data_IF_063401413993
#
_entry.id   IF_063401413993
#
_cell.length_a   1.000
_cell.length_b   1.000
_cell.length_c   1.000
_cell.angle_alpha   90.00
_cell.angle_beta   90.00
_cell.angle_gamma   90.00
#
_symmetry.space_group_name_H-M   'P 1'
#
loop_
_entity.id
_entity.type
_entity.pdbx_description
1 polymer ?
#
# COMPACT_ATOMS: atom_id res chain seq x y z
N UNK A 1 -6.82 -24.50 20.74
CA UNK A 1 -7.19 -23.27 21.47
C UNK A 1 -5.67 -22.69 22.42
N UNK A 2 -5.14 -24.10 22.97
CA UNK A 2 -3.72 -23.67 23.72
C UNK A 2 -2.66 -22.96 23.05
N UNK A 3 -2.88 -23.26 21.11
CA UNK A 3 -1.79 -22.86 20.17
C UNK A 3 -1.59 -21.41 20.05
N UNK A 4 -2.83 -21.21 19.84
CA UNK A 4 -3.13 -19.65 19.49
C UNK A 4 -3.10 -18.91 20.92
N UNK A 5 -3.02 -19.48 22.12
CA UNK A 5 -2.65 -18.83 23.62
C UNK A 5 -1.40 -18.57 23.65
N UNK A 6 -0.24 -19.89 22.93
CA UNK A 6 1.38 -19.78 23.17
C UNK A 6 1.80 -18.90 22.34
N UNK A 7 0.81 -18.93 20.75
CA UNK A 7 1.21 -17.62 19.93
C UNK A 7 1.17 -16.37 20.16
N UNK A 8 -0.03 -15.94 21.15
CA UNK A 8 -0.66 -15.03 21.65
C UNK A 8 0.72 -14.24 22.33
N UNK A 9 1.27 -15.18 23.61
CA UNK A 9 2.21 -15.01 24.58
C UNK A 9 3.19 -14.76 23.47
N UNK A 10 4.10 -15.50 22.90
CA UNK A 10 4.96 -14.96 22.27
C UNK A 10 4.89 -14.10 21.29
N UNK A 11 3.98 -13.73 20.79
CA UNK A 11 3.50 -12.45 20.08
C UNK A 11 3.82 -11.01 21.02
N UNK A 12 3.45 -11.17 22.42
CA UNK A 12 3.34 -10.55 23.83
C UNK A 12 4.76 -9.95 24.03
N UNK A 13 5.72 -11.23 24.28
CA UNK A 13 6.74 -10.73 24.83
C UNK A 13 8.10 -11.23 23.68
N UNK A 14 7.48 -10.37 22.73
CA UNK A 14 8.53 -10.28 21.52
C UNK A 14 8.66 -8.73 21.55
N UNK A 15 9.41 -8.05 21.69
CA UNK A 15 8.92 -6.34 21.71
C UNK A 15 9.71 -5.74 20.20
N UNK A 16 9.73 -6.20 19.19
CA UNK A 16 10.28 -6.47 18.21
C UNK A 16 8.80 -6.49 17.46
N UNK A 17 7.82 -6.62 17.25
CA UNK A 17 6.87 -6.71 15.96
C UNK A 17 6.63 -4.94 16.44
N UNK A 18 6.37 -4.61 15.63
CA UNK A 18 5.57 -3.19 15.62
C UNK A 18 4.21 -3.70 14.98
N UNK A 19 3.02 -3.71 16.21
CA UNK A 19 1.55 -3.52 15.86
C UNK A 19 0.92 -2.82 14.68
N UNK A 20 0.52 -3.44 13.80
CA UNK A 20 0.66 -2.17 12.70
C UNK A 20 -1.65 -2.85 12.87
N UNK A 21 -2.01 -1.80 13.54
CA UNK A 21 -3.75 -2.09 13.90
C UNK A 21 -4.53 -1.11 13.12
N UNK A 22 -4.19 -0.35 12.61
CA UNK A 22 -5.16 1.14 11.89
C UNK A 22 -5.43 1.13 10.19
N UNK A 23 -5.98 1.10 10.01
CA UNK A 23 -5.99 1.99 8.54
C UNK A 23 -6.30 3.36 8.23
N UNK A 24 -6.18 4.11 9.52
CA UNK A 24 -6.52 5.19 9.63
C UNK A 24 -7.32 5.76 8.96
N UNK A 25 -8.62 5.59 8.92
CA UNK A 25 -9.99 5.54 8.65
C UNK A 25 -10.54 5.16 9.28
N UNK A 26 -11.05 5.99 10.36
CA UNK A 26 -12.38 5.91 11.82
C UNK A 26 -13.20 4.48 11.17
N UNK A 27 -14.09 4.64 10.16
CA UNK A 27 -15.12 3.91 10.02
C UNK A 27 -14.69 2.49 9.70
N UNK A 28 -13.32 2.14 9.17
CA UNK A 28 -12.36 0.40 8.78
C UNK A 28 -12.19 0.48 9.64
N UNK A 29 -11.39 1.82 10.94
CA UNK A 29 -10.57 1.04 12.15
C UNK A 29 -11.53 0.16 13.37
N UNK A 30 -13.14 1.14 13.36
CA UNK A 30 -13.83 0.64 13.74
C UNK A 30 -14.53 -0.91 13.67
N UNK A 31 -14.51 -1.11 12.54
CA UNK A 31 -14.48 -2.79 12.07
C UNK A 31 -13.73 -3.54 12.50
N UNK A 32 -12.50 -3.00 12.00
CA UNK A 32 -10.97 -3.85 12.60
C UNK A 32 -11.18 -3.90 14.09
N UNK A 33 -11.66 -3.38 15.15
CA UNK A 33 -11.45 -3.26 16.24
C UNK A 33 -9.90 -3.71 17.01
N UNK A 34 -9.06 -3.09 16.64
CA UNK A 34 -7.58 -3.07 16.95
C UNK A 34 -6.48 -4.04 16.22
N UNK A 35 -7.52 -4.88 15.41
CA UNK A 35 -6.97 -6.46 15.25
C UNK A 35 -5.76 -5.74 14.41
N UNK A 36 -4.30 -7.07 14.39
CA UNK A 36 -3.50 -6.70 13.65
C UNK A 36 -3.76 -7.07 12.40
N UNK A 37 -2.82 -6.03 11.48
CA UNK A 37 -2.97 -5.93 9.95
C UNK A 37 -1.93 -6.58 9.62
N UNK A 38 -0.86 -7.28 10.27
CA UNK A 38 0.00 -8.04 10.13
C UNK A 38 -0.33 -9.77 9.36
N UNK A 39 0.72 -9.60 7.99
CA UNK A 39 0.57 -10.64 7.61
C UNK A 39 -0.92 -10.86 6.81
N UNK A 40 -1.62 -9.60 6.79
CA UNK A 40 -3.18 -9.52 5.85
C UNK A 40 -2.85 -8.65 4.50
N UNK A 41 -3.92 -9.03 3.91
CA UNK A 41 -3.71 -8.45 1.98
C UNK A 41 -4.90 -7.36 2.27
N UNK A 42 -4.62 -6.15 2.44
CA UNK A 42 -6.40 -4.93 2.34
C UNK A 42 -6.42 -4.76 0.98
N UNK A 43 -7.45 -5.25 0.46
CA UNK A 43 -7.72 -4.74 -1.13
C UNK A 43 -9.20 -3.41 -1.02
N UNK A 44 -8.42 -2.30 -1.58
CA UNK A 44 -9.04 -1.42 -1.59
C UNK A 44 -9.87 -1.17 -3.64
N UNK A 45 -11.20 -1.68 -3.40
CA UNK A 45 -12.14 -1.87 -4.65
C UNK A 45 -12.66 -0.50 -5.11
N UNK A 46 -12.17 0.34 -5.88
CA UNK A 46 -13.04 1.65 -6.68
C UNK A 46 -13.35 1.19 -8.04
N UNK A 47 -13.85 2.21 -8.63
CA UNK A 47 -14.13 2.71 -10.15
C UNK A 47 -12.37 3.47 -10.05
N UNK A 48 -12.67 3.71 -11.33
CA UNK A 48 -11.36 5.13 -11.39
C UNK A 48 -11.95 6.38 -11.00
N UNK A 49 -10.92 6.84 -10.89
CA UNK A 49 -11.33 8.64 -10.34
C UNK A 49 -11.67 8.99 -8.91
N UNK A 50 -11.73 7.55 -8.54
CA UNK A 50 -12.87 8.27 -6.64
C UNK A 50 -11.90 8.41 -5.58
N UNK A 51 -10.63 7.85 -6.58
CA UNK A 51 -9.49 8.52 -5.02
C UNK A 51 -8.69 6.84 -4.63
N UNK A 52 -8.52 6.16 -5.49
CA UNK A 52 -8.00 4.90 -4.68
C UNK A 52 -6.60 5.40 -4.25
N UNK A 53 -5.70 5.88 -5.25
CA UNK A 53 -4.24 6.11 -4.47
C UNK A 53 -4.49 6.84 -3.81
N UNK A 54 -5.05 8.07 -3.62
CA UNK A 54 -5.17 9.07 -2.52
C UNK A 54 -5.24 7.93 -1.09
N UNK A 55 -6.01 7.18 -1.02
CA UNK A 55 -6.16 6.43 0.09
C UNK A 55 -5.28 5.38 0.48
N UNK A 56 -4.17 5.15 -0.66
CA UNK A 56 -3.41 4.39 -0.63
C UNK A 56 -2.03 5.37 0.18
N UNK A 57 -2.14 6.76 -0.17
CA UNK A 57 -0.95 7.60 -0.04
C UNK A 57 -1.54 7.68 1.35
N UNK A 58 -2.26 8.12 2.13
CA UNK A 58 -2.79 8.29 3.03
C UNK A 58 -2.84 7.66 4.16
N UNK A 59 -2.55 5.98 4.13
CA UNK A 59 -2.48 5.10 4.73
C UNK A 59 -0.80 5.23 4.51
N UNK A 60 -0.23 4.95 3.96
CA UNK A 60 1.54 5.34 3.62
C UNK A 60 1.88 6.10 4.39
N UNK A 61 1.18 7.43 4.21
CA UNK A 61 2.07 8.44 5.23
C UNK A 61 1.80 8.51 6.46
N UNK A 62 0.25 7.87 7.20
CA UNK A 62 0.47 8.09 8.42
C UNK A 62 0.96 6.73 9.11
N UNK A 63 1.93 5.50 7.93
CA UNK A 63 2.24 4.70 8.46
C UNK A 63 3.60 4.85 8.71
N UNK A 64 4.00 5.45 8.13
CA UNK A 64 5.58 6.03 8.08
C UNK A 64 5.81 7.05 9.11
N UNK A 65 4.67 8.02 8.68
CA UNK A 65 5.38 9.31 9.87
C UNK A 65 4.33 9.64 11.08
N UNK A 66 3.36 8.90 11.11
CA UNK A 66 2.40 9.16 12.33
C UNK A 66 3.04 8.09 13.41
N UNK A 67 3.10 6.68 12.65
CA UNK A 67 2.84 5.08 13.78
C UNK A 67 4.63 4.89 13.89
N UNK A 68 5.36 5.70 12.93
CA UNK A 68 6.96 5.16 12.75
C UNK A 68 7.04 3.96 12.03
N UNK A 69 6.52 3.31 11.01
CA UNK A 69 6.50 2.02 10.57
C UNK A 69 7.12 2.24 9.28
N UNK A 70 7.60 1.20 8.70
CA UNK A 70 8.75 1.28 7.30
C UNK A 70 7.90 0.91 5.99
N UNK A 71 7.69 1.83 5.17
CA UNK A 71 6.79 1.92 4.35
C UNK A 71 7.33 1.61 2.70
N UNK A 72 6.72 0.76 2.04
CA UNK A 72 7.50 0.38 0.55
C UNK A 72 6.30 0.85 -0.10
N UNK A 73 6.07 2.00 -1.01
CA UNK A 73 5.09 1.90 -2.08
C UNK A 73 5.14 1.69 -3.61
N UNK A 74 4.92 0.68 -4.10
CA UNK A 74 4.90 0.27 -5.18
C UNK A 74 4.12 0.86 -6.04
N UNK A 75 4.30 1.57 -6.89
CA UNK A 75 3.59 2.66 -7.50
C UNK A 75 3.67 1.76 -9.49
N UNK A 76 2.52 1.46 -9.34
CA UNK A 76 2.83 0.93 -10.92
C UNK A 76 2.11 1.58 -12.18
N UNK A 77 1.38 2.33 -11.60
CA UNK A 77 0.61 3.63 -12.73
C UNK A 77 1.22 5.17 -12.31
N UNK A 78 1.98 5.59 -13.65
CA UNK A 78 2.31 6.79 -13.17
C UNK A 78 3.67 7.12 -12.86
N UNK A 79 4.39 8.28 -12.49
CA UNK A 79 5.63 8.76 -12.03
C UNK A 79 6.17 8.62 -10.67
N UNK A 80 6.94 8.00 -10.56
CA UNK A 80 7.38 8.25 -9.23
C UNK A 80 7.33 9.80 -8.60
N UNK A 81 7.43 10.74 -9.52
CA UNK A 81 7.31 11.47 -9.08
C UNK A 81 5.76 12.23 -8.24
N UNK A 82 5.20 12.14 -9.22
CA UNK A 82 3.18 12.07 -8.88
C UNK A 82 3.68 11.90 -7.47
N UNK A 83 3.80 10.51 -7.16
CA UNK A 83 3.30 9.50 -5.89
C UNK A 83 4.18 10.15 -4.79
N UNK A 84 5.76 10.78 -4.88
CA UNK A 84 6.59 11.38 -3.63
C UNK A 84 6.24 13.25 -3.64
N UNK A 85 5.92 13.71 -4.92
CA UNK A 85 5.35 14.85 -4.47
C UNK A 85 3.66 14.92 -3.85
N UNK A 86 3.25 14.24 -3.81
CA UNK A 86 1.48 14.06 -3.48
C UNK A 86 1.98 14.27 -1.66
N UNK A 87 2.95 12.69 -1.13
CA UNK A 87 3.55 12.78 0.14
C UNK A 87 4.33 13.84 0.86
N UNK A 88 5.12 14.76 -0.39
CA UNK A 88 5.50 16.01 -0.03
C UNK A 88 4.75 17.16 0.04
N UNK A 89 3.80 17.09 -0.27
CA UNK A 89 2.54 18.12 -0.29
C UNK A 89 1.83 17.66 1.09
N UNK A 90 1.09 16.19 1.29
CA UNK A 90 0.40 16.16 2.97
C UNK A 90 1.76 16.39 3.78
N UNK A 91 3.22 16.45 4.09
CA UNK A 91 4.27 16.70 4.99
C UNK A 91 3.97 18.12 5.36
N UNK A 92 3.88 18.80 4.25
CA UNK A 92 4.17 20.51 4.09
C UNK A 92 2.90 21.23 4.57
N UNK A 93 1.64 20.20 4.37
CA UNK A 93 0.49 21.17 5.04
C UNK A 93 -0.26 21.95 3.25
N UNK A 94 0.53 21.24 2.18
CA UNK A 94 -0.09 21.88 1.19
C UNK A 94 -0.73 21.35 0.41
N UNK A 95 -1.65 21.99 -1.11
CA UNK A 95 -1.70 21.00 -1.98
C UNK A 95 -1.15 20.44 -2.65
N UNK A 96 -1.32 19.25 -3.58
CA UNK A 96 -0.22 18.42 -4.58
C UNK A 96 -0.11 19.52 -5.35
N UNK A 97 -1.09 20.55 -6.28
CA UNK A 97 -0.90 21.82 -6.70
C UNK A 97 0.19 22.28 -6.45
N UNK A 98 -0.28 22.79 -5.48
CA UNK A 98 0.62 23.53 -4.46
C UNK A 98 2.60 23.52 -4.77
N UNK A 99 2.45 22.39 -4.42
CA UNK A 99 3.75 21.82 -4.19
C UNK A 99 4.65 21.56 -6.09
N UNK A 100 3.53 20.95 -7.06
CA UNK A 100 4.07 20.87 -7.91
C UNK A 100 4.26 22.04 -8.96
N UNK A 101 3.84 22.94 -8.37
CA UNK A 101 3.85 24.08 -9.06
C UNK A 101 5.06 24.91 -8.63
N UNK A 102 5.33 24.53 -7.72
CA UNK A 102 6.82 25.08 -7.02
C UNK A 102 6.76 26.55 -6.47
N UNK A 103 5.06 26.58 -5.95
CA UNK A 103 4.43 27.78 -5.49
C UNK A 103 4.97 27.33 -4.07
N UNK A 104 5.57 26.34 -3.35
CA UNK A 104 6.24 25.85 -2.06
C UNK A 104 7.33 26.95 -1.66
N UNK A 105 7.00 27.63 -0.60
CA UNK A 105 8.27 28.91 -0.35
C UNK A 105 9.61 28.11 0.60
N UNK A 106 10.56 28.52 0.58
CA UNK A 106 11.86 28.08 1.40
C UNK A 106 11.79 27.11 2.13
N UNK A 107 10.85 28.36 3.32
CA UNK A 107 11.05 27.88 5.04
C UNK A 107 10.06 26.82 4.89
N UNK A 108 8.89 26.63 4.06
CA UNK A 108 8.08 25.11 3.87
C UNK A 108 8.98 23.79 4.34
N UNK A 109 10.12 23.94 2.42
CA UNK A 109 10.84 23.36 2.27
C UNK A 109 11.86 23.19 3.15
N UNK A 110 12.42 23.30 3.91
CA UNK A 110 13.01 23.78 5.48
C UNK A 110 12.78 23.01 6.46
N UNK A 111 11.56 23.13 6.63
CA UNK A 111 10.62 23.03 7.64
C UNK A 111 10.16 21.30 7.55
N UNK A 112 9.89 20.92 6.15
CA UNK A 112 9.99 19.49 5.62
C UNK A 112 11.06 19.14 5.77
N UNK A 113 12.46 18.91 5.77
CA UNK A 113 13.58 18.41 5.66
C UNK A 113 13.96 18.24 7.30
N UNK A 114 13.18 19.61 8.60
CA UNK A 114 13.63 19.00 9.64
C UNK A 114 12.29 18.03 10.36
N UNK A 115 11.39 18.19 9.60
CA UNK A 115 10.14 16.67 10.01
C UNK A 115 10.92 15.67 9.90
N UNK A 116 11.63 15.60 8.18
CA UNK A 116 11.97 13.83 8.11
C UNK A 116 12.78 13.34 9.09
N UNK A 117 13.92 14.19 9.31
CA UNK A 117 14.82 14.08 10.10
C UNK A 117 14.13 13.54 11.82
N UNK A 118 13.08 14.07 11.85
CA UNK A 118 12.02 13.83 13.38
C UNK A 118 11.69 12.23 13.57
N UNK A 119 11.06 11.63 12.46
CA UNK A 119 10.45 10.55 12.34
C UNK A 119 10.99 9.68 11.90
N UNK A 120 10.69 8.42 13.03
CA UNK A 120 11.32 7.15 13.16
C UNK A 120 10.97 6.22 11.81
N UNK A 121 9.85 6.11 11.45
CA UNK A 121 9.34 5.58 9.75
C UNK A 121 10.35 5.81 9.06
N UNK A 122 10.40 4.85 8.11
CA UNK A 122 10.71 5.10 6.11
C UNK A 122 9.61 4.78 5.53
N UNK A 123 9.59 5.99 4.82
CA UNK A 123 8.91 5.81 3.29
C UNK A 123 9.65 5.88 1.59
N UNK A 124 9.69 4.74 1.13
CA UNK A 124 10.43 4.55 -0.03
C UNK A 124 9.09 3.92 -1.19
N UNK A 125 9.04 5.02 -2.12
CA UNK A 125 8.47 5.06 -3.45
C UNK A 125 9.21 4.30 -4.41
N UNK A 126 8.54 3.34 -4.97
CA UNK A 126 9.03 2.38 -6.04
C UNK A 126 8.59 2.51 -7.20
N UNK A 127 8.66 3.41 -8.40
CA UNK A 127 7.75 3.11 -9.53
C UNK A 127 8.00 2.31 -10.85
N UNK A 128 7.33 1.50 -11.32
CA UNK A 128 7.76 0.68 -12.34
C UNK A 128 7.24 1.41 -13.66
N UNK A 129 8.35 2.02 -14.97
CA UNK A 129 7.91 2.73 -15.97
C UNK A 129 6.73 1.81 -16.88
N UNK A 130 5.96 2.38 -16.99
CA UNK A 130 4.95 1.63 -18.03
C UNK A 130 5.31 1.57 -19.75
N UNK A 131 5.97 0.17 -19.74
CA UNK A 131 6.30 -0.14 -21.21
C UNK A 131 6.05 -1.66 -21.37
N UNK A 132 4.93 -1.49 -20.90
CA UNK A 132 4.05 -2.78 -21.84
C UNK A 132 4.42 -4.32 -21.13
N UNK A 133 4.74 -4.44 -20.37
CA UNK A 133 5.35 -5.61 -19.19
C UNK A 133 4.60 -5.20 -17.67
N UNK A 134 3.75 -6.14 -17.52
CA UNK A 134 3.20 -6.46 -16.15
C UNK A 134 4.07 -6.69 -15.05
N UNK A 135 4.10 -5.85 -13.82
CA UNK A 135 4.67 -6.31 -12.87
C UNK A 135 4.05 -7.60 -12.58
N UNK A 136 5.04 -8.33 -11.87
CA UNK A 136 4.93 -9.86 -11.19
C UNK A 136 5.39 -9.58 -9.62
N UNK A 137 4.26 -10.21 -9.06
CA UNK A 137 3.99 -10.66 -7.74
C UNK A 137 5.53 -10.95 -7.67
N UNK A 138 6.41 -11.82 -8.50
CA UNK A 138 8.01 -11.85 -7.74
C UNK A 138 8.85 -10.87 -8.30
N UNK A 139 8.72 -9.51 -8.65
CA UNK A 139 9.41 -8.52 -8.79
C UNK A 139 8.95 -7.93 -7.78
N UNK A 140 7.98 -7.50 -7.17
CA UNK A 140 7.54 -7.18 -5.88
C UNK A 140 8.47 -7.83 -4.59
N UNK A 141 7.97 -9.14 -4.63
CA UNK A 141 9.17 -9.86 -3.63
C UNK A 141 10.47 -9.46 -3.60
N UNK A 142 11.22 -9.16 -4.62
CA UNK A 142 12.44 -8.30 -5.19
C UNK A 142 12.51 -7.42 -4.86
N UNK A 143 11.89 -6.75 -4.82
CA UNK A 143 11.79 -4.67 -4.50
C UNK A 143 11.77 -4.86 -2.45
N UNK A 144 10.90 -6.22 -1.77
CA UNK A 144 10.76 -5.90 -0.53
C UNK A 144 12.05 -6.93 -0.08
N UNK A 145 12.92 -7.89 -0.61
CA UNK A 145 14.31 -8.68 -0.26
C UNK A 145 15.61 -6.89 -0.94
N UNK A 146 15.65 -6.53 -1.56
CA UNK A 146 16.47 -5.20 -1.81
C UNK A 146 16.31 -4.69 -0.76
N UNK A 147 14.98 -4.03 -0.03
CA UNK A 147 14.36 -3.42 1.25
C UNK A 147 15.01 -3.80 2.24
N UNK A 148 14.76 -5.33 2.39
CA UNK A 148 15.76 -5.93 3.62
C UNK A 148 17.10 -5.55 3.86
N UNK A 149 17.84 -5.97 2.30
CA UNK A 149 19.46 -6.16 2.21
C UNK A 149 19.38 -4.72 2.40
N UNK A 150 19.08 -3.58 1.98
CA UNK A 150 19.36 -2.18 2.28
C UNK A 150 18.99 -1.38 4.06
N UNK A 151 18.29 -1.60 3.99
CA UNK A 151 17.93 -1.78 5.82
C UNK A 151 17.64 -2.79 7.02
N UNK A 152 18.13 -3.78 6.80
CA UNK A 152 18.55 -5.17 7.83
C UNK A 152 16.99 -5.70 8.09
N UNK A 153 15.87 -5.23 7.57
CA UNK A 153 14.42 -5.75 8.13
C UNK A 153 13.48 -5.82 6.92
N UNK A 154 12.68 -6.40 6.43
CA UNK A 154 11.15 -5.98 5.52
C UNK A 154 10.81 -5.18 6.08
N UNK A 155 9.89 -4.17 5.33
CA UNK A 155 9.44 -2.61 5.42
C UNK A 155 8.02 -3.43 6.12
N UNK A 156 7.75 -2.97 7.00
CA UNK A 156 6.24 -3.22 7.66
C UNK A 156 4.76 -2.95 6.70
N UNK A 157 4.52 -2.02 5.78
CA UNK A 157 3.78 -2.11 5.18
C UNK A 157 3.96 -2.00 3.75
N UNK A 158 3.37 -2.88 3.07
CA UNK A 158 4.25 -2.60 1.15
C UNK A 158 2.62 -2.13 0.54
N UNK A 159 2.92 -1.21 -0.06
CA UNK A 159 1.83 -0.61 -0.81
C UNK A 159 1.72 -1.00 -2.68
N UNK A 160 0.40 -1.53 -3.53
CA UNK A 160 0.90 -1.91 -4.49
C UNK A 160 -0.45 -1.16 -5.24
N UNK A 161 0.00 0.29 -5.85
CA UNK A 161 -0.88 1.06 -6.60
C UNK A 161 -0.39 0.70 -8.16
N UNK A 162 -1.26 -0.37 -8.82
CA UNK A 162 -2.24 -0.87 -8.70
C UNK A 162 -2.48 -2.48 -9.23
N UNK A 163 -3.49 -3.59 -8.57
CA UNK A 163 -2.95 -4.98 -8.63
C UNK A 163 -3.07 -5.44 -10.16
N UNK A 164 -3.96 -4.47 -11.18
CA UNK A 164 -4.84 -4.39 -12.28
C UNK A 164 -2.95 -4.06 -13.44
N UNK A 165 -2.06 -4.13 -12.75
CA UNK A 165 -0.64 -3.80 -13.52
C UNK A 165 0.07 -5.24 -13.06
N UNK A 166 -0.53 -5.83 -12.62
CA UNK A 166 0.43 -6.94 -12.10
C UNK A 166 -0.50 -8.19 -12.23
N UNK A 167 0.73 -9.29 -12.04
CA UNK A 167 0.20 -10.73 -12.46
C UNK A 167 0.84 -11.51 -11.81
N UNK A 168 0.58 -12.53 -11.14
CA UNK A 168 0.87 -13.48 -10.82
C UNK A 168 2.54 -13.92 -11.16
N UNK A 169 2.80 -15.02 -9.82
CA UNK A 169 4.49 -15.75 -10.21
C UNK A 169 4.68 -16.78 -11.03
N UNK A 170 3.15 -17.08 -11.88
CA UNK A 170 3.95 -18.77 -12.70
C UNK A 170 4.21 -18.61 -14.04
N UNK A 171 4.04 -17.20 -14.35
CA UNK A 171 4.78 -16.94 -15.95
C UNK A 171 3.62 -17.25 -16.71
N UNK A 172 2.44 -17.68 -16.26
CA UNK A 172 1.40 -17.90 -17.34
C UNK A 172 1.14 -17.07 -17.84
N UNK A 173 0.77 -16.75 -19.54
CA UNK A 173 0.60 -16.11 -20.17
C UNK A 173 -1.23 -16.21 -20.06
N UNK A 174 -1.65 -15.11 -19.61
CA UNK A 174 -2.98 -15.20 -19.26
C UNK A 174 -4.18 -14.79 -20.29
N UNK A 175 -5.05 -15.13 -20.91
CA UNK A 175 -6.13 -14.49 -22.02
C UNK A 175 -6.84 -13.87 -21.20
N UNK A 176 -7.69 -13.30 -22.01
CA UNK A 176 -9.20 -12.27 -21.68
C UNK A 176 -10.38 -12.96 -21.05
N UNK A 177 -10.29 -14.50 -21.46
CA UNK A 177 -11.33 -15.12 -20.50
C UNK A 177 -10.65 -15.54 -19.43
N UNK A 178 -9.45 -15.49 -18.93
CA UNK A 178 -8.93 -16.09 -17.81
C UNK A 178 -8.78 -15.12 -16.83
N UNK A 179 -8.42 -13.84 -16.84
CA UNK A 179 -8.35 -12.38 -16.33
C UNK A 179 -9.27 -13.17 -14.71
N UNK A 180 -10.23 -13.25 -14.59
CA UNK A 180 -10.64 -13.20 -12.72
C UNK A 180 -9.60 -14.50 -12.14
N UNK A 181 -9.00 -15.76 -13.15
CA UNK A 181 -7.82 -16.64 -12.78
C UNK A 181 -6.45 -15.70 -12.13
N UNK A 182 -6.15 -14.82 -13.01
CA UNK A 182 -5.07 -14.14 -13.13
C UNK A 182 -5.12 -13.24 -11.90
N UNK A 183 -6.33 -12.01 -11.73
CA UNK A 183 -6.80 -11.77 -10.20
C UNK A 183 -6.64 -12.35 -9.03
N UNK A 184 -6.86 -13.60 -9.42
CA UNK A 184 -7.28 -14.68 -8.09
C UNK A 184 -5.94 -14.92 -7.55
N UNK A 185 -5.28 -15.70 -8.69
CA UNK A 185 -3.93 -15.63 -8.15
C UNK A 185 -2.38 -14.84 -7.99
N UNK A 186 -2.76 -13.86 -8.65
CA UNK A 186 -1.93 -12.97 -7.85
C UNK A 186 -2.51 -11.77 -6.85
N UNK A 187 -3.20 -12.24 -6.43
CA UNK A 187 -4.01 -11.45 -4.64
C UNK A 187 -3.49 -12.44 -3.66
N UNK A 188 -3.52 -14.06 -4.42
CA UNK A 188 -3.24 -15.22 -3.53
C UNK A 188 -1.65 -15.08 -3.66
N UNK A 189 -0.74 -14.57 -4.22
CA UNK A 189 0.28 -14.13 -4.34
C UNK A 189 0.89 -13.74 -3.27
N UNK A 190 0.05 -12.09 -3.61
CA UNK A 190 0.44 -11.09 -2.90
C UNK A 190 0.20 -11.10 -1.08
N UNK A 191 -0.52 -12.22 -1.12
CA UNK A 191 -1.13 -12.44 0.68
C UNK A 191 -0.17 -13.25 1.10
N UNK A 192 0.47 -14.29 0.28
CA UNK A 192 1.41 -15.05 0.62
C UNK A 192 2.86 -14.63 0.84
N UNK A 193 2.72 -13.33 -0.01
CA UNK A 193 3.77 -12.50 0.70
C UNK A 193 4.13 -11.60 1.95
N UNK A 194 2.72 -11.36 2.01
CA UNK A 194 2.54 -10.85 3.26
C UNK A 194 2.84 -11.62 4.39
N UNK A 195 2.35 -12.91 4.50
CA UNK A 195 2.97 -13.21 5.62
C UNK A 195 4.94 -13.82 5.38
N UNK A 196 4.96 -13.97 4.41
CA UNK A 196 6.38 -13.97 4.32
C UNK A 196 7.20 -13.38 4.90
N UNK A 197 7.11 -11.59 4.57
CA UNK A 197 7.65 -10.45 5.04
C UNK A 197 7.13 -10.16 6.43
N UNK A 198 6.17 -10.76 7.14
CA UNK A 198 5.45 -10.60 8.40
C UNK A 198 4.96 -8.79 8.22
N UNK A 199 4.14 -8.67 7.20
CA UNK A 199 3.92 -7.25 6.52
C UNK A 199 2.48 -6.96 6.45
N UNK A 200 1.98 -5.69 6.38
CA UNK A 200 0.90 -5.70 5.98
C UNK A 200 0.81 -4.93 4.47
N UNK A 201 0.26 -5.94 3.57
CA UNK A 201 0.22 -5.48 2.16
C UNK A 201 -1.80 -4.72 2.02
N UNK A 202 -1.55 -3.51 1.57
CA UNK A 202 -2.19 -2.66 1.10
C UNK A 202 -2.59 -2.62 -0.55
N UNK A 203 -3.36 -3.36 -0.97
CA UNK A 203 -3.09 -3.23 -2.13
C UNK A 203 -5.01 -2.00 -3.01
N UNK A 204 -4.29 -1.56 -3.99
CA UNK A 204 -5.55 -0.78 -4.92
C UNK A 204 -6.28 -1.90 -5.93
N UNK A 205 -7.17 -1.89 -6.51
CA UNK A 205 -7.61 -2.74 -7.56
C UNK A 205 -9.40 -2.04 -8.25
N UNK A 206 -8.91 -1.55 -9.43
CA UNK A 206 -10.42 -0.92 -10.69
C UNK A 206 -11.40 -1.73 -10.74
N UNK A 207 -11.90 -1.66 -9.89
CA UNK A 207 -13.80 -2.03 -10.82
C UNK A 207 -14.01 -1.84 -12.29
N UNK A 208 -13.99 -2.38 -12.97
CA UNK A 208 -14.58 -2.13 -14.12
C UNK A 208 -16.32 -2.31 -13.73
N UNK A 209 -17.04 -1.40 -14.18
CA UNK A 209 -18.97 -2.08 -14.24
C UNK A 209 -19.16 -2.23 -15.60
N UNK A 210 -19.20 -3.73 -15.68
CA UNK A 210 -19.87 -4.22 -17.33
C UNK A 210 -21.37 -4.01 -17.49
N UNK A 211 -21.79 -3.48 -16.40
CA UNK A 211 -23.39 -3.11 -16.38
C UNK A 211 -23.48 -1.67 -15.69
N UNK A 212 -23.65 -0.92 -16.49
CA UNK A 212 -24.32 0.67 -15.60
C UNK A 212 -25.30 0.86 -15.00
N UNK A 213 -26.52 -0.10 -15.67
CA UNK A 213 -27.64 -0.39 -15.03
C UNK A 213 -27.31 -0.28 -13.34
N UNK A 214 -26.73 -0.83 -12.12
CA UNK A 214 -26.52 -1.50 -11.53
C UNK A 214 -26.18 -0.32 -10.69
N UNK A 215 -25.81 0.79 -11.16
CA UNK A 215 -25.53 2.09 -10.49
C UNK A 215 -26.50 3.17 -10.22
N UNK A 216 -27.58 3.22 -11.04
CA UNK A 216 -28.98 3.76 -10.84
C UNK A 216 -30.03 3.26 -10.25
N UNK A 217 -29.53 2.03 -9.54
CA UNK A 217 -31.10 1.30 -8.56
C UNK A 217 -30.97 1.94 -7.20
N UNK A 218 -31.38 3.20 -7.22
CA UNK A 218 -31.62 4.07 -6.07
C UNK A 218 -33.02 3.30 -4.50
N UNK A 219 -33.30 2.04 -5.60
CA UNK A 219 -33.94 1.03 -5.03
C UNK A 219 -33.64 0.13 -4.25
N UNK A 220 -32.30 0.19 -3.99
CA UNK A 220 -31.74 -1.48 -3.58
C UNK A 220 -30.69 -0.67 -2.10
N UNK A 221 -30.59 0.26 -1.78
CA UNK A 221 -30.41 0.53 -0.10
C UNK A 221 -31.89 0.59 0.64
#
# INVERSE_FOLDING_TARGET
>A
YEERLRENKVRNDNPVSKIVNSFYIDGLDELNQGRNLRTQLSLFLAMSGVGKSHIARWIGYNAAYISGLDVLHIQLEGAASETTDAYSAMLSGTTTYEYESGKVNNHTLEHLKSLLDTYKGTLKVKAYPKFGKEVSTTDIRTDCDKYREKFGKYPDVVIVDSLDLCTDSSGKNWDAKSLRHKRIATAQDLKDLAGEIDGWLVVTYQATIENPEWVNDEKNV
#
